data_IF_196324320289
#
_entry.id   IF_196324320289
#
_cell.length_a   1.000
_cell.length_b   1.000
_cell.length_c   1.000
_cell.angle_alpha   90.00
_cell.angle_beta   90.00
_cell.angle_gamma   90.00
#
_symmetry.space_group_name_H-M   'P 1'
#
loop_
_entity.id
_entity.type
_entity.pdbx_description
1 polymer ?
#
# COMPACT_ATOMS: atom_id res chain seq x y z
N UNK A 1 21.70 7.47 12.96
CA UNK A 1 21.30 7.68 11.66
C UNK A 1 20.22 6.85 12.58
N UNK A 2 19.06 8.17 11.43
CA UNK A 2 17.92 8.04 11.75
C UNK A 2 16.58 6.98 11.33
N UNK A 3 15.84 6.47 12.35
CA UNK A 3 15.12 5.19 12.29
C UNK A 3 14.58 5.61 10.52
N UNK A 4 14.57 4.83 9.52
CA UNK A 4 13.63 5.15 8.53
C UNK A 4 12.83 5.10 8.56
N UNK A 5 11.70 5.77 8.02
CA UNK A 5 10.13 6.07 8.42
C UNK A 5 9.70 4.48 7.70
N UNK A 6 9.45 3.29 8.49
CA UNK A 6 8.63 2.34 7.98
C UNK A 6 7.62 2.52 7.11
N UNK A 7 7.10 3.33 6.87
CA UNK A 7 5.52 3.66 6.17
C UNK A 7 6.11 4.46 5.37
N UNK A 8 4.91 4.17 4.31
CA UNK A 8 5.04 4.71 3.00
C UNK A 8 5.69 4.04 1.90
N UNK A 9 5.69 4.32 0.63
CA UNK A 9 6.15 3.74 -0.54
C UNK A 9 6.94 3.59 -1.38
N UNK A 10 7.62 2.26 -1.11
CA UNK A 10 9.41 1.82 -1.22
C UNK A 10 8.91 1.25 -2.23
N UNK A 11 10.39 1.69 -3.30
CA UNK A 11 10.76 0.78 -4.49
C UNK A 11 12.32 0.47 -4.49
N UNK A 12 12.26 -0.72 -5.21
CA UNK A 12 13.58 -1.47 -5.67
C UNK A 12 13.92 -1.37 -6.85
N UNK A 13 14.98 -1.66 -8.01
CA UNK A 13 14.90 -1.93 -9.20
C UNK A 13 15.44 -3.81 -8.97
N UNK A 14 14.69 -4.32 -9.79
CA UNK A 14 15.29 -5.43 -10.40
C UNK A 14 16.50 -6.21 -10.22
N UNK A 15 17.37 -4.91 -10.81
CA UNK A 15 19.04 -5.03 -10.70
C UNK A 15 19.61 -5.12 -9.65
N UNK A 16 18.91 -4.16 -8.81
CA UNK A 16 19.99 -3.49 -7.84
C UNK A 16 19.04 -3.57 -6.54
N UNK A 17 19.22 -5.05 -5.70
CA UNK A 17 18.15 -5.29 -4.88
C UNK A 17 18.52 -4.08 -3.16
N UNK A 18 18.36 -3.02 -3.59
CA UNK A 18 18.41 -1.71 -2.52
C UNK A 18 16.93 -0.92 -2.74
N UNK A 19 16.74 -1.60 -0.95
CA UNK A 19 15.18 -0.43 -1.27
C UNK A 19 15.05 0.94 -0.95
N UNK A 20 14.58 2.06 -2.14
CA UNK A 20 14.37 3.41 -1.94
C UNK A 20 13.22 3.76 -1.82
N UNK A 21 12.94 4.77 -1.13
CA UNK A 21 11.72 5.48 -1.06
C UNK A 21 11.41 6.50 -2.25
N UNK A 22 10.18 6.20 -2.61
CA UNK A 22 9.40 7.21 -3.71
C UNK A 22 9.37 8.40 -3.02
N UNK A 23 9.02 8.97 -4.07
CA UNK A 23 8.46 10.83 -3.61
C UNK A 23 7.19 10.66 -3.68
N UNK A 24 6.62 11.13 -2.43
CA UNK A 24 4.96 11.90 -1.84
C UNK A 24 5.11 13.01 -2.92
N UNK A 25 3.91 12.79 -3.87
CA UNK A 25 3.71 14.29 -4.36
C UNK A 25 2.77 14.92 -4.13
N UNK A 26 0.97 14.18 -3.43
CA UNK A 26 0.16 14.84 -2.31
C UNK A 26 -0.13 13.71 -1.97
N UNK A 27 -0.79 14.07 -0.64
CA UNK A 27 -1.34 13.54 0.30
C UNK A 27 -2.94 14.06 0.29
N UNK A 28 -4.17 13.13 0.30
CA UNK A 28 -5.60 13.95 0.43
C UNK A 28 -6.39 12.74 1.56
N UNK A 29 -6.73 13.11 2.77
CA UNK A 29 -8.13 12.47 3.41
C UNK A 29 -8.93 12.93 3.72
N UNK A 30 -9.88 12.14 3.66
CA UNK A 30 -11.53 12.37 3.77
C UNK A 30 -11.50 11.43 4.75
N UNK A 31 -12.38 11.81 6.11
CA UNK A 31 -13.21 11.14 7.10
C UNK A 31 -14.65 11.09 7.02
N UNK A 32 -15.21 10.29 7.32
CA UNK A 32 -16.99 10.24 7.48
C UNK A 32 -17.42 9.50 8.71
N UNK A 33 -17.96 10.34 9.32
CA UNK A 33 -18.32 9.41 10.86
C UNK A 33 -20.04 8.80 10.71
N UNK A 34 -20.25 8.21 10.50
CA UNK A 34 -21.44 7.11 10.70
C UNK A 34 -21.99 6.39 12.07
N UNK A 35 -22.77 6.98 13.08
CA UNK A 35 -22.90 6.59 14.58
C UNK A 35 -21.54 6.21 15.20
N UNK A 36 -21.27 5.37 15.61
CA UNK A 36 -19.79 4.81 15.95
C UNK A 36 -18.60 4.35 14.67
N UNK A 37 -18.89 4.23 13.82
CA UNK A 37 -17.90 3.66 12.96
C UNK A 37 -17.48 4.62 12.41
N UNK A 38 -16.03 5.42 12.11
CA UNK A 38 -15.61 5.78 11.43
C UNK A 38 -14.94 5.17 9.90
N UNK A 39 -14.99 5.86 8.83
CA UNK A 39 -14.32 6.24 7.47
C UNK A 39 -13.11 6.90 7.13
N UNK A 40 -11.98 5.97 7.00
CA UNK A 40 -11.21 6.73 7.30
C UNK A 40 -10.35 6.65 5.35
N UNK A 41 -10.56 7.62 4.38
CA UNK A 41 -10.03 7.31 3.06
C UNK A 41 -8.73 8.09 2.82
N UNK A 42 -7.61 7.32 2.22
CA UNK A 42 -6.41 8.12 2.02
C UNK A 42 -6.13 8.21 0.75
N UNK A 43 -5.90 9.49 -0.15
CA UNK A 43 -5.67 9.26 -1.58
C UNK A 43 -3.82 9.91 -1.70
N UNK A 44 -2.86 8.62 -2.11
CA UNK A 44 -1.75 9.27 -2.01
C UNK A 44 -1.15 9.13 -3.50
N UNK A 45 -0.66 10.52 -3.74
CA UNK A 45 0.05 10.43 -5.26
C UNK A 45 1.77 10.44 -4.93
N UNK A 46 2.21 9.85 -5.41
CA UNK A 46 3.67 9.31 -5.59
C UNK A 46 4.25 9.00 -6.95
N UNK A 47 5.44 9.52 -7.55
CA UNK A 47 6.29 9.96 -8.69
C UNK A 47 7.69 8.99 -8.32
N UNK A 48 8.29 8.17 -9.39
CA UNK A 48 8.97 7.54 -9.76
C UNK A 48 9.96 8.71 -10.42
N UNK A 49 11.16 8.95 -9.83
CA UNK A 49 11.83 10.07 -10.75
C UNK A 49 13.34 9.46 -10.47
N UNK A 50 13.27 8.24 -10.45
CA UNK A 50 14.06 7.02 -10.75
C UNK A 50 13.85 6.82 -12.67
N UNK A 51 15.25 6.82 -13.50
CA UNK A 51 15.27 6.71 -14.31
C UNK A 51 14.83 4.82 -14.86
N UNK A 52 14.93 4.27 -14.13
CA UNK A 52 14.52 2.73 -14.12
C UNK A 52 12.75 2.58 -13.66
N UNK A 53 12.41 1.80 -14.13
CA UNK A 53 11.06 1.11 -13.25
C UNK A 53 11.40 0.31 -11.96
N UNK A 54 10.45 0.89 -11.10
CA UNK A 54 10.74 0.27 -9.61
C UNK A 54 9.37 -0.65 -9.72
N UNK A 55 9.62 -2.43 -9.02
CA UNK A 55 9.03 -2.82 -8.14
C UNK A 55 9.03 -2.20 -6.78
N UNK A 56 7.41 -2.30 -6.56
CA UNK A 56 7.27 -1.48 -5.04
C UNK A 56 6.34 -1.95 -4.04
N UNK A 57 6.76 -1.76 -2.57
CA UNK A 57 6.20 -1.93 -1.37
C UNK A 57 5.22 -0.93 -0.69
N UNK A 58 4.09 -1.15 -0.68
CA UNK A 58 3.37 0.03 0.18
C UNK A 58 3.13 -0.48 1.71
N UNK A 59 3.56 0.53 2.46
CA UNK A 59 2.93 0.09 4.02
C UNK A 59 2.42 0.98 4.56
N UNK A 60 1.33 0.83 5.29
CA UNK A 60 0.64 1.89 6.10
C UNK A 60 -0.11 1.34 7.11
N UNK A 61 0.62 2.37 8.68
CA UNK A 61 -0.77 1.99 9.65
C UNK A 61 -1.58 2.12 9.54
N UNK A 62 -1.86 0.73 10.51
CA UNK A 62 -3.64 0.25 10.59
C UNK A 62 -3.39 0.18 12.03
N UNK A 63 -4.53 0.48 13.13
CA UNK A 63 -4.70 1.01 14.10
C UNK A 63 -5.82 -0.56 14.37
N UNK A 64 -5.17 -0.68 15.70
CA UNK A 64 -5.83 -2.40 16.44
C UNK A 64 -7.17 -2.65 16.47
N UNK A 65 -8.13 -1.20 16.37
CA UNK A 65 -9.11 -1.36 16.65
C UNK A 65 -9.88 -0.62 14.77
N UNK A 66 -8.96 -0.81 13.71
CA UNK A 66 -9.87 -0.65 12.55
C UNK A 66 -9.19 -1.70 11.46
N UNK A 67 -9.62 -1.82 10.60
CA UNK A 67 -9.39 -2.46 9.55
C UNK A 67 -9.44 -2.40 8.25
N UNK A 68 -9.01 -2.30 7.07
CA UNK A 68 -8.79 -2.09 5.47
C UNK A 68 -9.71 -2.79 4.90
N UNK A 69 -10.81 -2.01 4.60
CA UNK A 69 -11.67 -3.24 3.70
C UNK A 69 -11.71 -2.35 2.06
N UNK A 70 -10.79 -1.39 1.93
CA UNK A 70 -10.76 -1.57 0.54
C UNK A 70 -9.13 -0.64 0.07
N UNK A 71 -8.36 -1.20 -1.03
CA UNK A 71 -7.36 -0.38 -1.50
C UNK A 71 -7.13 -0.58 -2.78
N UNK A 72 -6.14 0.68 -3.41
CA UNK A 72 -6.48 0.43 -4.85
C UNK A 72 -5.16 1.02 -5.30
N UNK A 73 -4.53 0.84 -5.82
CA UNK A 73 -3.28 1.05 -6.89
C UNK A 73 -4.07 1.54 -8.17
N UNK A 74 -3.16 3.06 -8.55
CA UNK A 74 -3.46 3.39 -9.72
C UNK A 74 -2.27 3.72 -10.77
N UNK A 75 -1.74 2.85 -12.03
CA UNK A 75 -0.24 2.69 -12.00
C UNK A 75 -0.20 2.72 -13.90
N UNK A 76 -0.18 3.74 -14.63
CA UNK A 76 0.07 3.78 -16.24
C UNK A 76 -1.78 3.19 -16.52
N UNK A 77 -2.61 3.59 -16.14
CA UNK A 77 -3.94 4.18 -16.61
C UNK A 77 -4.53 2.68 -15.94
N UNK A 78 -3.74 1.61 -15.45
CA UNK A 78 -4.76 0.61 -14.56
C UNK A 78 -4.38 0.90 -13.52
N UNK A 79 -5.90 0.32 -12.92
CA UNK A 79 -6.10 -0.06 -11.57
C UNK A 79 -6.28 -1.22 -10.81
N UNK A 80 -5.25 -1.65 -9.92
CA UNK A 80 -4.95 -2.62 -8.97
C UNK A 80 -5.82 -2.29 -7.88
N UNK A 81 -6.94 -3.44 -7.78
CA UNK A 81 -7.51 -3.66 -6.59
C UNK A 81 -6.84 -4.93 -5.68
N UNK A 82 -6.62 -4.32 -4.39
CA UNK A 82 -6.47 -5.46 -3.74
C UNK A 82 -7.86 -5.98 -2.63
N UNK A 83 -7.60 -7.45 -3.23
CA UNK A 83 -8.87 -7.97 -2.07
C UNK A 83 -8.36 -8.58 -0.67
N UNK A 84 -8.93 -7.95 0.08
CA UNK A 84 -8.71 -8.10 1.60
C UNK A 84 -9.47 -9.60 1.78
N UNK A 85 -8.53 -10.55 2.39
CA UNK A 85 -9.16 -11.70 2.73
C UNK A 85 -8.97 -12.04 4.35
N UNK A 86 -9.19 -12.80 4.81
CA UNK A 86 -8.97 -13.36 5.96
C UNK A 86 -7.64 -14.25 5.89
N UNK A 87 -6.80 -13.58 7.00
CA UNK A 87 -5.71 -14.50 7.46
C UNK A 87 -5.32 -16.41 7.11
N UNK A 88 -6.59 -16.93 7.30
CA UNK A 88 -6.47 -18.64 6.83
C UNK A 88 -7.26 -18.59 5.42
N UNK A 89 -7.36 -17.73 5.16
CA UNK A 89 -8.02 -18.21 3.05
C UNK A 89 -6.66 -17.85 2.46
N UNK A 90 -5.93 -16.81 2.81
CA UNK A 90 -4.65 -16.56 2.04
C UNK A 90 -4.07 -17.64 1.93
N UNK A 91 -3.70 -18.33 2.24
CA UNK A 91 -2.89 -19.58 2.72
C UNK A 91 -2.82 -20.74 1.53
N UNK A 92 -4.37 -21.04 0.86
CA UNK A 92 -4.30 -21.97 0.03
C UNK A 92 -4.49 -21.22 -1.21
N UNK A 93 -4.22 -19.96 -1.78
CA UNK A 93 -4.43 -19.06 -2.89
C UNK A 93 -3.04 -19.11 -3.48
N UNK A 94 -1.81 -19.82 -3.59
CA UNK A 94 -0.79 -20.01 -4.15
C UNK A 94 -0.21 -18.64 -4.88
N UNK A 95 0.65 -17.87 -4.71
CA UNK A 95 1.35 -16.82 -5.61
C UNK A 95 1.08 -17.02 -6.62
N UNK A 96 0.24 -16.53 -7.87
CA UNK A 96 0.35 -16.21 -9.00
C UNK A 96 -0.11 -15.09 -9.60
N UNK A 97 0.90 -13.99 -9.46
CA UNK A 97 0.70 -12.81 -10.65
C UNK A 97 -0.68 -11.66 -9.21
N UNK A 98 0.66 -10.97 -9.53
CA UNK A 98 0.34 -9.40 -8.80
C UNK A 98 -0.86 -9.17 -7.76
N UNK A 99 -0.92 -9.98 -6.34
CA UNK A 99 -1.50 -9.20 -5.39
C UNK A 99 -0.88 -9.76 -4.39
N UNK A 100 -0.33 -8.65 -3.26
CA UNK A 100 0.19 -8.69 -1.99
C UNK A 100 -0.37 -7.62 -1.22
N UNK A 101 -1.50 -7.45 -0.70
CA UNK A 101 -1.43 -6.94 0.48
C UNK A 101 -1.95 -7.29 1.53
N UNK A 102 -1.42 -7.63 2.78
CA UNK A 102 -1.63 -8.27 3.96
C UNK A 102 -2.54 -7.30 5.11
N UNK A 103 -3.14 -7.81 5.75
CA UNK A 103 -3.46 -7.34 7.14
C UNK A 103 -3.76 -8.73 8.06
N UNK A 104 -3.45 -8.62 9.05
CA UNK A 104 -3.89 -9.25 10.37
C UNK A 104 -5.09 -8.91 11.04
N UNK A 105 -6.00 -9.72 11.20
CA UNK A 105 -6.56 -9.43 12.11
C UNK A 105 -6.31 -10.21 13.39
#
# INVERSE_FOLDING_TARGET
MSPLCEWGLWGTCLQQMEWKEVALMSAKTQVEVRGFVAQVSASLTYHNYYSEPLQVRYMVPVDEGAAVYKFEAHLDGRTITAQCMEKKAVREIGCIGHKLIYYSI
#
